data_IF_342828338488
#
_entry.id   IF_342828338488
#
_cell.length_a   1.000
_cell.length_b   1.000
_cell.length_c   1.000
_cell.angle_alpha   90.00
_cell.angle_beta   90.00
_cell.angle_gamma   90.00
#
_symmetry.space_group_name_H-M   'P 1'
#
loop_
_entity.id
_entity.type
_entity.pdbx_description
1 polymer ?
#
# COMPACT_ATOMS: atom_id res chain seq x y z
N UNK A 1 -11.78 -43.97 34.00
CA UNK A 1 -10.45 -43.88 35.02
C UNK A 1 -10.26 -42.27 35.05
N UNK A 2 -10.21 -42.44 36.54
CA UNK A 2 -10.66 -41.74 37.86
C UNK A 2 -9.74 -41.67 38.56
N UNK A 3 -9.50 -40.28 39.34
CA UNK A 3 -9.73 -39.94 40.57
C UNK A 3 -7.53 -39.46 41.08
N UNK A 4 -7.64 -38.37 41.72
CA UNK A 4 -7.02 -37.89 42.80
C UNK A 4 -5.24 -37.36 42.46
N UNK A 5 -5.14 -36.50 43.51
CA UNK A 5 -5.17 -35.63 44.91
C UNK A 5 -4.85 -34.28 45.21
N UNK A 6 -4.37 -33.19 46.27
CA UNK A 6 -5.62 -33.10 47.20
C UNK A 6 -4.48 -32.08 47.67
N UNK A 7 -5.46 -30.90 48.56
CA UNK A 7 -5.54 -29.82 49.75
C UNK A 7 -4.60 -29.62 50.59
N UNK A 8 -3.52 -28.51 51.18
CA UNK A 8 -4.38 -27.46 51.33
C UNK A 8 -2.90 -26.97 52.21
N UNK A 9 -3.14 -25.24 51.81
CA UNK A 9 -2.28 -24.02 52.66
C UNK A 9 -2.67 -23.00 53.19
N UNK A 10 -2.61 -22.32 54.08
CA UNK A 10 -3.32 -20.84 54.40
C UNK A 10 -2.34 -19.52 54.02
N UNK A 11 -3.00 -18.62 53.50
CA UNK A 11 -2.96 -17.60 54.17
C UNK A 11 -1.81 -16.50 53.74
N UNK A 12 -1.88 -15.31 53.21
CA UNK A 12 -1.17 -14.09 53.73
C UNK A 12 -1.52 -12.71 52.58
N UNK A 13 -1.76 -11.53 53.09
CA UNK A 13 -2.58 -10.60 52.04
C UNK A 13 -1.61 -9.74 51.59
N UNK A 14 -1.37 -9.76 50.37
CA UNK A 14 -0.95 -8.82 49.70
C UNK A 14 -1.43 -8.46 48.00
N UNK A 15 -2.82 -7.46 48.07
CA UNK A 15 -2.37 -7.09 46.67
C UNK A 15 -1.19 -6.70 45.88
N UNK A 16 -0.67 -6.25 44.83
CA UNK A 16 -1.63 -5.43 44.05
C UNK A 16 -1.94 -5.79 42.66
N UNK A 17 -2.03 -4.41 41.88
CA UNK A 17 -2.12 -4.50 40.47
C UNK A 17 -2.99 -5.35 39.64
N UNK A 18 -4.36 -5.32 39.55
CA UNK A 18 -5.05 -5.26 38.67
C UNK A 18 -4.40 -5.18 37.02
N UNK A 19 -3.93 -6.24 36.75
CA UNK A 19 -3.82 -6.61 35.07
C UNK A 19 -4.53 -6.55 34.22
N UNK A 20 -4.73 -5.23 33.25
CA UNK A 20 -5.09 -5.05 32.00
C UNK A 20 -4.29 -5.87 31.26
N UNK A 21 -4.63 -7.15 31.41
CA UNK A 21 -4.73 -8.46 30.22
C UNK A 21 -5.57 -8.41 29.19
N UNK A 22 -5.09 -7.19 28.57
CA UNK A 22 -5.88 -6.71 27.27
C UNK A 22 -6.28 -8.04 26.36
N UNK A 23 -7.31 -8.53 26.29
CA UNK A 23 -8.08 -9.77 25.33
C UNK A 23 -7.95 -9.11 24.18
N UNK A 24 -6.81 -9.77 23.61
CA UNK A 24 -6.34 -9.31 22.16
C UNK A 24 -6.54 -10.80 21.37
N UNK A 25 -6.93 -12.03 22.35
CA UNK A 25 -7.25 -13.38 21.55
C UNK A 25 -8.62 -13.49 21.12
N UNK A 26 -9.62 -12.85 21.57
CA UNK A 26 -11.01 -13.33 21.62
C UNK A 26 -11.27 -12.14 20.15
N UNK A 27 -10.55 -11.16 19.68
CA UNK A 27 -11.00 -10.27 18.17
C UNK A 27 -10.34 -11.11 17.09
N UNK A 28 -9.79 -12.73 16.78
CA UNK A 28 -9.30 -13.03 16.13
C UNK A 28 -10.36 -14.07 15.28
N UNK A 29 -11.43 -13.87 15.13
CA UNK A 29 -12.53 -15.10 14.47
C UNK A 29 -13.75 -14.05 13.95
N UNK A 30 -13.41 -12.53 13.47
CA UNK A 30 -14.67 -12.38 12.54
C UNK A 30 -14.23 -11.75 10.92
N UNK A 31 -12.54 -11.59 10.97
CA UNK A 31 -12.25 -11.65 9.51
C UNK A 31 -12.06 -12.10 8.53
N UNK A 32 -13.22 -13.26 8.59
CA UNK A 32 -13.87 -13.77 7.36
C UNK A 32 -14.47 -13.62 6.06
N UNK A 33 -14.61 -12.54 5.02
CA UNK A 33 -14.87 -12.87 3.95
C UNK A 33 -16.01 -11.63 3.64
N UNK A 34 -16.09 -10.51 3.69
CA UNK A 34 -16.18 -9.13 3.07
C UNK A 34 -15.06 -8.27 2.70
N UNK A 35 -14.63 -9.46 1.39
CA UNK A 35 -13.79 -7.88 0.30
C UNK A 35 -14.96 -7.64 -0.36
N UNK A 36 -14.38 -5.89 0.25
CA UNK A 36 -15.35 -4.83 -0.66
C UNK A 36 -15.88 -5.15 -2.43
N UNK A 37 -17.00 -5.55 -2.52
CA UNK A 37 -17.44 -5.85 -4.04
C UNK A 37 -17.59 -4.27 -3.83
N UNK A 38 -16.86 -3.49 -4.84
CA UNK A 38 -17.88 -2.05 -5.31
C UNK A 38 -18.85 -2.73 -5.57
N UNK A 39 -20.01 -2.71 -5.04
CA UNK A 39 -21.23 -2.46 -5.36
C UNK A 39 -22.18 -1.20 -5.78
N UNK A 40 -21.57 -1.48 -6.97
CA UNK A 40 -22.32 -0.07 -7.91
C UNK A 40 -23.62 -0.08 -7.45
N UNK A 41 -24.33 0.75 -6.75
CA UNK A 41 -25.74 0.90 -6.09
C UNK A 41 -26.03 2.05 -6.52
N UNK A 42 -26.43 1.83 -8.13
CA UNK A 42 -27.13 2.83 -8.63
C UNK A 42 -28.45 3.16 -7.58
N UNK A 43 -28.38 4.09 -7.25
CA UNK A 43 -29.71 4.48 -6.23
C UNK A 43 -30.70 5.17 -7.13
N UNK A 44 -31.76 4.26 -7.36
CA UNK A 44 -33.18 5.43 -8.38
C UNK A 44 -33.69 5.76 -7.32
N UNK A 45 -33.35 6.92 -7.18
CA UNK A 45 -34.01 7.87 -6.09
C UNK A 45 -34.82 9.02 -7.01
N UNK A 46 -36.41 8.73 -7.32
CA UNK A 46 -37.32 9.65 -7.75
C UNK A 46 -37.27 10.62 -6.93
N UNK A 47 -37.00 11.63 -7.21
CA UNK A 47 -37.58 13.20 -6.66
C UNK A 47 -36.30 14.66 -6.97
N UNK A 48 -36.74 14.96 -8.16
CA UNK A 48 -35.67 16.04 -8.26
C UNK A 48 -35.14 16.49 -9.22
N UNK A 49 -35.32 17.22 -10.29
CA UNK A 49 -35.06 17.38 -12.06
C UNK A 49 -33.68 18.72 -12.11
N UNK A 50 -32.36 17.86 -11.32
CA UNK A 50 -31.51 18.69 -11.44
C UNK A 50 -31.41 17.98 -13.11
N UNK A 51 -30.99 18.94 -13.77
CA UNK A 51 -30.65 18.46 -15.37
C UNK A 51 -29.37 17.67 -14.88
N UNK A 52 -29.34 16.11 -14.92
CA UNK A 52 -28.33 15.14 -14.59
C UNK A 52 -27.49 15.70 -15.89
N UNK A 53 -26.55 16.71 -15.68
CA UNK A 53 -25.40 15.81 -16.66
C UNK A 53 -24.80 14.42 -16.65
N UNK A 54 -25.22 14.34 -17.60
CA UNK A 54 -24.56 12.89 -17.46
C UNK A 54 -23.16 12.73 -17.35
N UNK A 55 -23.43 11.63 -15.76
CA UNK A 55 -22.51 11.26 -15.00
C UNK A 55 -21.22 10.65 -15.56
N UNK A 56 -20.09 10.93 -15.63
CA UNK A 56 -18.77 10.15 -16.16
C UNK A 56 -18.44 9.37 -14.81
N UNK A 57 -18.14 8.36 -15.79
CA UNK A 57 -17.33 6.72 -14.70
C UNK A 57 -16.03 7.20 -13.45
N UNK A 58 -15.29 8.47 -13.71
CA UNK A 58 -14.53 8.91 -13.09
C UNK A 58 -15.48 9.70 -11.74
N UNK A 59 -16.79 10.67 -12.12
CA UNK A 59 -17.43 10.76 -11.47
C UNK A 59 -17.83 10.04 -10.34
N UNK A 60 -18.70 9.08 -10.93
CA UNK A 60 -19.28 7.55 -9.98
C UNK A 60 -18.15 7.30 -8.81
N UNK A 61 -17.25 6.82 -9.53
CA UNK A 61 -15.97 6.12 -8.42
C UNK A 61 -15.51 6.98 -7.18
N UNK A 62 -14.93 8.62 -8.45
CA UNK A 62 -15.36 9.84 -6.77
C UNK A 62 -16.23 9.84 -6.13
N UNK A 63 -17.53 9.94 -5.90
CA UNK A 63 -19.32 9.85 -5.45
C UNK A 63 -18.82 8.49 -4.48
N UNK A 64 -18.75 7.24 -4.92
CA UNK A 64 -18.78 6.01 -4.38
C UNK A 64 -17.10 6.04 -3.29
N UNK A 65 -15.97 6.88 -3.04
CA UNK A 65 -15.12 6.89 -2.60
C UNK A 65 -15.61 7.95 -1.49
N UNK A 66 -15.87 9.40 -2.39
CA UNK A 66 -16.56 10.19 -0.86
C UNK A 66 -18.14 9.37 0.17
N UNK A 67 -18.69 8.82 -0.75
CA UNK A 67 -19.56 7.57 0.70
C UNK A 67 -18.94 7.32 1.71
N UNK A 68 -17.93 6.23 0.83
CA UNK A 68 -17.43 5.18 2.02
C UNK A 68 -16.05 6.05 2.68
N UNK A 69 -15.67 7.23 2.44
CA UNK A 69 -15.57 8.10 3.38
C UNK A 69 -16.04 8.83 4.53
N UNK A 70 -17.12 9.13 3.86
CA UNK A 70 -18.37 9.90 5.06
C UNK A 70 -18.72 8.58 5.64
N UNK A 71 -18.41 7.39 5.34
CA UNK A 71 -19.50 6.46 6.42
C UNK A 71 -18.32 6.03 7.19
N UNK A 72 -16.94 5.82 6.65
CA UNK A 72 -16.05 5.43 7.97
C UNK A 72 -15.71 6.31 8.85
N UNK A 73 -16.24 8.10 8.70
CA UNK A 73 -15.82 8.96 9.71
C UNK A 73 -17.29 9.72 10.46
N UNK A 74 -18.25 8.79 10.07
CA UNK A 74 -19.85 8.56 11.02
C UNK A 74 -19.13 8.09 12.34
N UNK A 75 -18.70 7.22 12.61
CA UNK A 75 -18.72 6.25 13.42
C UNK A 75 -17.42 7.22 14.86
N UNK A 76 -17.72 5.90 16.31
CA UNK A 76 -17.29 7.01 17.34
C UNK A 76 -16.04 7.31 16.73
N UNK A 77 -15.73 8.81 17.79
CA UNK A 77 -14.20 9.02 17.47
C UNK A 77 -12.96 8.43 18.38
N UNK A 78 -12.32 8.48 17.44
CA UNK A 78 -10.68 7.47 18.18
C UNK A 78 -10.77 8.06 19.59
N UNK A 79 -9.37 6.86 20.13
CA UNK A 79 -8.99 7.17 21.34
C UNK A 79 -7.92 8.62 20.99
N UNK A 80 -7.75 9.73 21.71
CA UNK A 80 -7.00 10.61 21.29
C UNK A 80 -5.44 10.13 21.28
N UNK A 81 -4.72 9.18 22.02
CA UNK A 81 -3.70 8.84 22.35
C UNK A 81 -3.57 7.62 20.89
N UNK A 82 -4.28 6.82 20.76
CA UNK A 82 -4.39 6.11 19.52
C UNK A 82 -3.89 7.51 18.37
N UNK A 83 -4.69 8.34 18.20
CA UNK A 83 -4.67 8.93 17.28
C UNK A 83 -3.44 10.00 17.00
N UNK A 84 -2.83 10.52 18.41
CA UNK A 84 -2.08 11.41 18.14
C UNK A 84 -0.78 10.57 18.23
N UNK A 85 -0.52 9.38 18.40
CA UNK A 85 0.41 8.10 17.91
C UNK A 85 0.81 7.97 16.27
N UNK A 86 -0.23 7.80 16.17
CA UNK A 86 -1.11 7.57 14.45
C UNK A 86 -0.19 8.67 14.00
N UNK A 87 -0.57 10.06 14.24
CA UNK A 87 -0.22 11.32 13.63
C UNK A 87 1.28 11.52 13.73
N UNK A 88 1.86 11.09 14.76
CA UNK A 88 3.37 11.30 14.76
C UNK A 88 4.42 10.71 13.97
N UNK A 89 3.65 9.02 13.48
CA UNK A 89 4.22 8.33 12.96
C UNK A 89 4.00 8.92 11.61
N UNK A 90 2.96 9.05 11.01
CA UNK A 90 2.46 9.69 9.70
C UNK A 90 3.00 10.83 9.84
N UNK A 91 3.52 11.83 10.06
CA UNK A 91 4.06 13.15 10.18
C UNK A 91 5.91 13.07 9.83
N UNK A 92 6.40 11.50 10.76
CA UNK A 92 7.93 11.39 10.35
C UNK A 92 7.53 10.52 8.78
N UNK A 93 6.42 9.88 8.66
CA UNK A 93 6.95 8.97 7.24
C UNK A 93 6.54 10.31 5.89
N UNK A 94 5.52 11.29 6.08
CA UNK A 94 5.37 12.55 5.14
C UNK A 94 7.11 13.48 5.18
N UNK A 95 7.55 13.69 6.47
CA UNK A 95 8.80 14.42 6.35
C UNK A 95 9.91 13.51 5.87
N UNK A 96 9.63 12.20 5.73
CA UNK A 96 11.05 11.38 5.01
C UNK A 96 11.04 10.95 3.66
N UNK A 97 9.59 11.51 2.84
CA UNK A 97 9.30 11.53 1.78
C UNK A 97 10.07 12.38 0.67
N UNK A 98 10.61 11.97 -0.34
CA UNK A 98 11.76 12.61 -1.66
C UNK A 98 11.06 14.45 -1.76
N UNK A 99 9.31 13.98 -2.15
CA UNK A 99 9.02 14.99 -2.71
C UNK A 99 7.65 15.39 -1.89
N UNK A 100 7.52 16.76 -2.14
CA UNK A 100 5.71 16.95 -1.02
C UNK A 100 5.25 16.05 -1.47
N UNK A 101 4.54 15.54 -0.54
CA UNK A 101 2.91 14.62 -0.90
C UNK A 101 1.48 15.47 -0.57
N UNK A 102 0.99 15.63 -1.27
CA UNK A 102 -0.21 16.29 -0.76
C UNK A 102 -1.15 15.50 0.08
N UNK A 103 -0.94 14.66 0.96
CA UNK A 103 -1.86 13.64 1.79
C UNK A 103 -2.38 13.99 2.90
N UNK A 104 -3.40 13.88 3.11
CA UNK A 104 -4.09 14.31 4.81
C UNK A 104 -4.47 12.65 5.41
N UNK A 105 -4.46 12.46 6.82
CA UNK A 105 -4.26 11.62 8.10
C UNK A 105 -6.30 11.80 8.14
N UNK A 106 -6.84 10.79 8.29
CA UNK A 106 -7.90 10.40 9.32
C UNK A 106 -7.67 9.62 9.91
N UNK A 107 -7.76 9.30 11.33
CA UNK A 107 -7.90 7.98 12.19
C UNK A 107 -9.26 8.08 12.82
N UNK A 108 -9.75 6.57 12.16
CA UNK A 108 -11.05 5.77 12.73
C UNK A 108 -11.01 4.95 13.71
N UNK A 109 -11.92 4.98 13.98
CA UNK A 109 -12.45 3.40 14.97
C UNK A 109 -13.09 2.23 14.36
N UNK A 110 -13.05 1.14 14.07
CA UNK A 110 -13.67 -0.23 13.86
C UNK A 110 -13.21 -0.09 12.22
N UNK A 111 -12.20 0.57 11.52
CA UNK A 111 -12.15 0.12 9.75
C UNK A 111 -12.09 -1.15 9.80
N UNK A 112 -12.35 -1.69 8.35
CA UNK A 112 -12.26 -3.20 8.36
C UNK A 112 -10.62 -3.69 7.76
N UNK A 113 -10.05 -2.33 7.72
CA UNK A 113 -8.63 -2.90 7.35
C UNK A 113 -7.31 -1.81 7.96
N UNK A 114 -6.51 -1.57 7.92
CA UNK A 114 -5.48 -1.00 8.91
C UNK A 114 -5.44 0.38 8.91
N UNK A 115 -4.92 0.40 6.93
CA UNK A 115 -5.26 1.36 6.51
C UNK A 115 -5.79 1.68 5.12
N UNK A 116 -6.46 2.56 4.57
CA UNK A 116 -6.30 2.38 3.09
C UNK A 116 -6.87 4.43 2.65
N UNK A 117 -5.88 3.97 1.73
CA UNK A 117 -5.85 5.57 0.56
C UNK A 117 -7.39 6.04 -0.22
N UNK A 118 -8.23 7.26 -0.12
CA UNK A 118 -9.25 7.06 -0.25
C UNK A 118 -9.34 8.45 -1.39
N UNK A 119 -9.94 8.63 -2.36
CA UNK A 119 -10.16 9.98 -3.19
C UNK A 119 -8.73 10.46 -3.28
N UNK A 120 -7.72 9.24 -3.54
CA UNK A 120 -6.10 9.54 -4.19
C UNK A 120 -5.30 10.71 -3.37
N UNK A 121 -5.80 10.88 -1.91
CA UNK A 121 -5.04 11.63 -1.24
C UNK A 121 -5.27 11.92 0.57
N UNK A 122 -6.57 11.00 0.25
CA UNK A 122 -6.93 11.15 2.23
C UNK A 122 -6.53 9.39 2.49
N UNK A 123 -5.27 9.58 3.57
CA UNK A 123 -5.49 7.98 4.31
C UNK A 123 -6.35 7.90 4.89
N UNK A 124 -7.10 7.46 5.41
CA UNK A 124 -7.58 6.55 6.26
C UNK A 124 -6.99 5.47 6.75
N UNK A 125 -7.06 5.85 8.52
CA UNK A 125 -5.88 4.82 9.22
C UNK A 125 -7.25 4.19 10.49
N UNK A 126 -7.39 3.11 10.78
CA UNK A 126 -7.92 2.26 12.22
C UNK A 126 -6.91 3.02 12.96
N UNK A 127 -7.56 3.02 14.32
CA UNK A 127 -6.90 3.35 15.53
C UNK A 127 -6.31 1.96 16.12
N UNK A 128 -6.33 0.77 15.46
CA UNK A 128 -5.92 -0.19 15.94
C UNK A 128 -4.11 -0.18 15.64
N UNK A 129 -4.54 0.28 14.76
CA UNK A 129 -2.91 0.80 14.12
C UNK A 129 -1.66 0.97 15.24
N UNK A 130 -2.05 2.42 15.73
CA UNK A 130 -1.43 2.91 17.39
C UNK A 130 -0.85 1.24 18.01
N UNK A 131 -1.54 0.37 18.06
CA UNK A 131 -0.92 -0.71 18.77
C UNK A 131 -0.07 -1.65 18.07
N UNK A 132 0.60 -1.29 17.07
CA UNK A 132 1.52 -1.81 16.06
C UNK A 132 3.18 -1.49 16.63
N UNK A 133 3.70 -2.27 16.65
CA UNK A 133 5.96 -1.45 16.75
C UNK A 133 5.90 -0.68 15.39
N UNK A 134 6.49 0.78 16.47
CA UNK A 134 6.64 2.08 15.39
C UNK A 134 7.03 1.42 13.78
N UNK A 135 8.20 0.35 13.28
CA UNK A 135 8.25 0.05 11.93
C UNK A 135 6.91 -0.08 11.25
N UNK A 136 6.59 -1.37 11.79
CA UNK A 136 5.09 -1.75 11.36
C UNK A 136 4.21 -0.94 10.69
N UNK A 137 4.23 0.46 11.61
CA UNK A 137 3.10 1.04 11.77
C UNK A 137 3.48 2.64 10.52
N UNK A 138 4.60 2.53 10.77
CA UNK A 138 5.67 3.04 9.44
C UNK A 138 5.32 2.83 8.48
N UNK A 139 5.51 1.47 8.38
CA UNK A 139 5.13 0.51 6.74
C UNK A 139 4.19 1.15 5.92
N UNK A 140 3.20 0.76 7.14
CA UNK A 140 1.46 0.96 6.83
C UNK A 140 1.55 1.87 6.00
N UNK A 141 1.89 3.60 6.91
CA UNK A 141 1.51 4.83 6.48
C UNK A 141 2.26 5.03 5.24
N UNK A 142 3.16 4.22 4.82
CA UNK A 142 4.45 5.07 4.16
C UNK A 142 4.02 3.97 2.81
N UNK A 143 3.23 2.73 2.71
CA UNK A 143 2.76 2.24 1.55
C UNK A 143 1.02 2.79 1.32
N UNK A 144 0.68 3.32 1.96
CA UNK A 144 -0.64 3.97 1.99
C UNK A 144 -0.03 5.69 0.98
N UNK A 145 0.59 6.11 1.66
CA UNK A 145 1.81 7.59 0.97
C UNK A 145 1.91 7.08 -0.27
N UNK A 146 2.42 5.86 -0.72
CA UNK A 146 3.01 5.71 -2.40
C UNK A 146 1.61 5.28 -2.99
N UNK A 147 0.45 5.00 -2.44
CA UNK A 147 -0.55 5.50 -3.66
C UNK A 147 -0.99 6.54 -3.90
N UNK A 148 -1.14 7.22 -2.62
CA UNK A 148 -1.04 8.63 -2.95
C UNK A 148 0.19 9.45 -3.68
N UNK A 149 1.50 9.52 -3.54
CA UNK A 149 2.84 10.01 -4.25
C UNK A 149 3.10 9.46 -5.56
N UNK A 150 2.53 8.48 -5.89
CA UNK A 150 2.52 7.23 -7.01
C UNK A 150 0.98 7.70 -8.31
N UNK A 151 0.40 8.36 -7.76
CA UNK A 151 -1.36 8.73 -8.23
C UNK A 151 -2.00 7.91 -8.73
N UNK A 152 -1.91 6.53 -8.05
CA UNK A 152 -2.67 5.39 -7.71
C UNK A 152 -3.91 5.34 -8.22
N UNK A 153 -4.38 6.19 -7.73
CA UNK A 153 -6.40 6.83 -7.91
C UNK A 153 -6.65 7.28 -9.34
N UNK A 154 -6.05 8.12 -9.80
CA UNK A 154 -5.82 8.75 -11.17
C UNK A 154 -5.22 7.96 -12.16
N UNK A 155 -4.31 7.18 -12.27
CA UNK A 155 -4.37 6.07 -12.87
C UNK A 155 -5.21 5.00 -12.74
N UNK A 156 -6.18 4.60 -12.01
CA UNK A 156 -7.55 3.63 -12.11
C UNK A 156 -8.35 4.71 -12.81
N UNK A 157 -8.15 5.91 -12.22
CA UNK A 157 -9.39 6.35 -13.17
C UNK A 157 -9.60 6.55 -14.51
N UNK A 158 -8.06 6.81 -15.23
CA UNK A 158 -8.06 6.83 -16.60
C UNK A 158 -8.43 5.49 -17.22
N UNK A 159 -7.85 4.78 -16.46
CA UNK A 159 -8.21 3.28 -17.02
C UNK A 159 -10.08 2.87 -17.55
N UNK A 160 -10.36 3.49 -16.55
CA UNK A 160 -11.83 3.31 -16.06
C UNK A 160 -12.42 4.16 -17.45
N UNK A 161 -12.35 4.70 -17.66
CA UNK A 161 -12.46 6.40 -18.27
C UNK A 161 -12.05 5.36 -19.85
N UNK A 162 -11.12 4.79 -19.80
CA UNK A 162 -10.91 4.43 -21.56
C UNK A 162 -11.80 3.12 -22.00
N UNK A 163 -12.25 2.48 -21.06
CA UNK A 163 -13.03 1.59 -21.08
C UNK A 163 -15.09 2.01 -21.18
N UNK A 164 -14.98 3.09 -20.70
CA UNK A 164 -16.50 3.47 -20.29
C UNK A 164 -16.31 4.94 -20.62
N UNK A 165 -16.24 5.17 -21.76
CA UNK A 165 -16.38 7.05 -22.04
C UNK A 165 -17.50 7.72 -22.13
N UNK A 166 -17.54 8.91 -21.94
CA UNK A 166 -18.88 9.31 -21.39
C UNK A 166 -19.81 8.93 -20.51
N UNK A 167 -20.84 8.99 -20.82
CA UNK A 167 -22.52 8.33 -19.39
C UNK A 167 -22.38 7.34 -19.35
N UNK A 168 -22.52 7.04 -17.78
CA UNK A 168 -22.37 5.41 -17.39
C UNK A 168 -23.76 5.11 -17.90
N UNK A 169 -24.03 4.26 -18.45
CA UNK A 169 -24.92 3.30 -18.62
C UNK A 169 -25.02 1.85 -17.77
N UNK A 170 -25.97 1.16 -17.69
CA UNK A 170 -25.95 -0.36 -17.54
C UNK A 170 -25.15 -1.04 -18.30
N UNK A 171 -26.29 -1.16 -19.09
CA UNK A 171 -25.64 -1.70 -20.96
C UNK A 171 -24.42 -1.54 -21.15
N UNK A 172 -23.79 -0.41 -21.21
CA UNK A 172 -22.39 -0.26 -21.59
C UNK A 172 -21.49 -0.49 -20.54
N UNK A 173 -21.68 -0.54 -19.24
CA UNK A 173 -20.60 -1.48 -18.07
C UNK A 173 -20.97 -2.77 -18.24
N UNK A 174 -22.08 -3.71 -18.49
CA UNK A 174 -22.12 -4.93 -18.60
C UNK A 174 -21.15 -5.19 -19.86
N UNK A 175 -21.24 -4.67 -21.19
CA UNK A 175 -20.27 -5.17 -22.63
C UNK A 175 -19.39 -5.25 -22.08
N UNK A 176 -18.23 -4.04 -21.06
CA UNK A 176 -17.33 -3.89 -20.95
C UNK A 176 -16.79 -5.06 -19.75
N UNK A 177 -17.45 -5.51 -18.84
CA UNK A 177 -17.31 -5.42 -17.57
C UNK A 177 -16.00 -6.83 -17.27
N UNK A 178 -16.23 -7.93 -18.14
CA UNK A 178 -15.02 -9.07 -17.76
C UNK A 178 -13.59 -8.38 -18.42
N UNK A 179 -13.82 -7.60 -19.29
CA UNK A 179 -12.23 -6.83 -19.69
C UNK A 179 -11.83 -6.08 -18.55
N UNK A 180 -12.49 -5.12 -18.04
CA UNK A 180 -12.47 -3.74 -17.65
C UNK A 180 -11.68 -4.44 -16.18
N UNK A 181 -12.57 -5.59 -15.79
CA UNK A 181 -12.28 -5.90 -14.39
C UNK A 181 -10.80 -7.28 -14.71
N UNK A 182 -10.47 -7.47 -15.34
CA UNK A 182 -9.01 -7.73 -16.00
C UNK A 182 -8.11 -6.97 -15.60
N UNK A 183 -8.53 -5.80 -16.40
CA UNK A 183 -7.15 -5.10 -16.42
C UNK A 183 -7.16 -4.03 -15.18
N UNK A 184 -8.07 -4.06 -14.74
CA UNK A 184 -7.72 -2.79 -13.75
C UNK A 184 -7.60 -4.16 -11.92
N UNK A 185 -7.59 -5.20 -12.29
CA UNK A 185 -7.02 -6.23 -11.20
C UNK A 185 -5.59 -6.35 -11.85
N UNK A 186 -5.50 -6.34 -12.67
CA UNK A 186 -3.56 -6.55 -12.78
C UNK A 186 -2.76 -4.83 -12.66
N UNK A 187 -3.59 -3.97 -13.04
CA UNK A 187 -3.13 -2.72 -12.32
C UNK A 187 -3.19 -2.64 -11.30
N UNK A 188 -4.33 -2.60 -9.86
CA UNK A 188 -4.38 -3.11 -8.53
C UNK A 188 -2.82 -3.94 -8.25
N UNK A 189 -3.04 -4.88 -8.88
CA UNK A 189 -1.67 -5.48 -8.44
C UNK A 189 0.20 -4.70 -8.67
N UNK A 190 -0.12 -4.52 -9.26
CA UNK A 190 1.38 -3.83 -9.85
C UNK A 190 1.14 -2.66 -9.22
N UNK A 191 -0.12 -1.82 -8.86
CA UNK A 191 0.11 -0.88 -7.78
C UNK A 191 0.71 -0.65 -6.34
N UNK A 192 -0.09 -2.26 -5.86
CA UNK A 192 0.26 -3.06 -4.34
C UNK A 192 2.31 -3.04 -4.33
N UNK A 193 2.29 -3.57 -5.96
CA UNK A 193 4.28 -3.83 -5.53
C UNK A 193 4.67 -2.48 -5.58
N UNK A 194 3.92 -1.56 -6.11
CA UNK A 194 4.65 0.02 -6.55
C UNK A 194 4.82 0.36 -5.08
N UNK A 195 3.74 0.19 -4.38
CA UNK A 195 3.27 0.90 -3.15
C UNK A 195 4.44 0.15 -1.85
N UNK A 196 4.41 -1.31 -1.91
CA UNK A 196 5.38 -1.20 -1.19
C UNK A 196 6.92 -1.99 -0.90
N UNK A 197 7.22 -1.22 -2.61
CA UNK A 197 8.59 -0.70 -2.78
C UNK A 197 8.77 0.76 -2.46
N UNK A 198 7.73 1.75 -2.62
CA UNK A 198 7.78 3.06 -2.17
C UNK A 198 7.92 3.24 -0.32
N UNK A 199 7.37 1.99 -0.02
CA UNK A 199 7.05 1.96 1.66
C UNK A 199 8.53 1.76 2.23
N UNK A 200 8.97 0.30 1.21
CA UNK A 200 10.05 0.07 2.13
C UNK A 200 11.53 0.94 1.70
N UNK A 201 11.12 2.12 0.53
CA UNK A 201 12.51 2.72 0.90
C UNK A 201 12.21 4.33 1.30
N UNK A 202 10.97 4.33 2.05
CA UNK A 202 11.11 5.72 2.85
C UNK A 202 11.27 4.87 4.11
N UNK A 203 10.69 3.76 5.02
CA UNK A 203 10.82 3.30 6.01
C UNK A 203 12.59 3.17 5.90
N UNK A 204 13.53 3.13 5.34
CA UNK A 204 14.68 2.89 5.48
C UNK A 204 15.27 4.20 5.57
N UNK A 205 14.64 5.84 5.02
CA UNK A 205 14.75 6.94 5.23
C UNK A 205 14.48 7.08 6.64
N UNK A 206 13.44 6.33 7.33
CA UNK A 206 13.53 6.28 8.87
C UNK A 206 14.29 6.35 9.73
N UNK A 207 15.31 5.04 9.18
CA UNK A 207 16.11 3.98 10.06
C UNK A 207 15.92 2.78 10.23
N UNK A 208 14.23 2.66 9.81
CA UNK A 208 13.93 1.08 10.08
C UNK A 208 14.36 0.03 8.67
N UNK A 209 14.23 -1.40 9.54
CA UNK A 209 14.80 -2.44 8.41
C UNK A 209 13.63 -2.97 7.30
N UNK A 210 13.87 -3.89 6.32
CA UNK A 210 12.78 -4.52 6.06
C UNK A 210 12.02 -5.80 6.29
N UNK A 211 12.75 -5.92 7.97
CA UNK A 211 11.87 -7.04 8.89
C UNK A 211 11.03 -6.60 9.46
N UNK A 212 10.83 -5.11 9.67
CA UNK A 212 9.46 -4.58 9.94
C UNK A 212 8.28 -4.54 8.93
N UNK A 213 8.50 -4.36 7.87
CA UNK A 213 7.36 -4.69 6.47
C UNK A 213 7.22 -5.79 6.39
N UNK A 214 8.31 -6.99 6.79
CA UNK A 214 8.41 -8.54 7.05
C UNK A 214 7.40 -9.18 8.10
N UNK A 215 7.72 -8.68 9.37
CA UNK A 215 6.98 -9.15 10.56
C UNK A 215 5.55 -8.49 10.28
N UNK A 216 5.03 -7.40 9.81
CA UNK A 216 3.69 -6.81 9.74
C UNK A 216 2.84 -8.20 8.71
N UNK A 217 3.75 -8.86 7.72
CA UNK A 217 2.92 -9.46 6.86
C UNK A 217 2.86 -11.26 7.72
N UNK A 218 3.59 -11.28 8.56
CA UNK A 218 3.56 -12.45 9.60
C UNK A 218 2.22 -12.21 10.64
N UNK A 219 2.38 -11.14 10.98
CA UNK A 219 1.36 -10.23 11.51
C UNK A 219 -0.23 -11.00 11.02
N UNK A 220 -0.34 -10.29 10.14
CA UNK A 220 -1.39 -10.67 9.41
C UNK A 220 -1.92 -11.10 8.79
N UNK A 221 -0.99 -12.36 8.74
CA UNK A 221 -0.99 -13.51 8.24
C UNK A 221 -1.24 -14.01 6.65
N UNK A 222 -1.52 -15.14 6.56
CA UNK A 222 -1.31 -15.44 4.81
C UNK A 222 -2.55 -15.35 4.14
N UNK A 223 -2.59 -14.17 2.57
CA UNK A 223 -3.89 -13.88 2.31
C UNK A 223 -3.44 -14.71 0.53
N UNK A 224 -4.92 -14.80 -0.04
CA UNK A 224 -4.71 -15.76 -1.32
C UNK A 224 -5.20 -14.27 -2.27
N UNK A 225 -4.76 -14.18 -3.28
CA UNK A 225 -4.95 -13.63 -4.60
C UNK A 225 -6.91 -12.81 -4.03
N UNK A 226 -6.52 -11.72 -4.68
CA UNK A 226 -7.97 -11.02 -4.81
C UNK A 226 -7.78 -9.97 -5.98
N UNK A 227 -9.08 -9.63 -6.32
CA UNK A 227 -9.20 -8.68 -8.08
C UNK A 227 -7.97 -7.12 -7.32
N UNK A 228 -7.78 -6.99 -6.04
CA UNK A 228 -7.41 -5.34 -5.92
C UNK A 228 -6.31 -5.77 -5.43
N UNK A 229 -5.77 -7.48 -4.59
CA UNK A 229 -4.61 -7.11 -3.42
C UNK A 229 -4.42 -8.44 -3.70
N UNK A 230 -2.84 -8.80 -4.25
CA UNK A 230 -1.75 -10.06 -4.81
C UNK A 230 -1.92 -10.58 -3.55
N UNK A 231 -1.23 -12.21 -3.11
CA UNK A 231 -1.58 -12.68 -2.44
C UNK A 231 -0.20 -12.47 -1.61
N UNK A 232 -0.38 -12.61 -0.04
CA UNK A 232 0.95 -12.56 0.62
C UNK A 232 1.99 -12.66 0.43
N UNK A 233 2.30 -14.15 0.09
CA UNK A 233 3.37 -14.66 -0.11
C UNK A 233 4.05 -14.10 -1.55
N UNK A 234 3.21 -13.51 -2.58
CA UNK A 234 3.73 -13.07 -3.60
C UNK A 234 4.40 -11.68 -3.06
N UNK A 235 3.47 -10.58 -2.45
CA UNK A 235 4.41 -9.45 -2.20
C UNK A 235 5.50 -9.81 -1.04
N UNK A 236 5.55 -10.53 -0.61
CA UNK A 236 6.68 -11.34 0.84
C UNK A 236 7.82 -11.19 -0.70
N UNK A 237 8.01 -12.22 -1.58
CA UNK A 237 8.65 -12.60 -2.47
C UNK A 237 8.94 -11.29 -3.16
N UNK A 238 8.59 -10.28 -3.21
CA UNK A 238 8.78 -9.22 -4.21
C UNK A 238 9.54 -8.30 -3.52
N UNK A 239 9.28 -7.92 -2.05
CA UNK A 239 10.31 -7.13 -0.74
C UNK A 239 11.61 -7.68 -1.13
N UNK A 240 11.68 -8.68 -0.64
CA UNK A 240 12.81 -10.09 -0.38
C UNK A 240 13.77 -9.35 -1.95
N UNK A 241 13.26 -9.51 -3.07
CA UNK A 241 13.87 -9.28 -4.20
C UNK A 241 14.55 -7.91 -4.24
N UNK A 242 13.71 -6.90 -3.78
CA UNK A 242 13.89 -5.42 -4.10
C UNK A 242 15.17 -5.31 -2.75
N UNK A 243 14.70 -5.77 -1.49
CA UNK A 243 15.81 -5.93 -0.68
C UNK A 243 17.48 -6.39 -1.23
N UNK A 244 17.17 -7.48 -1.53
CA UNK A 244 18.41 -8.19 -1.84
C UNK A 244 18.97 -7.41 -3.68
N UNK A 245 18.59 -6.78 -4.42
CA UNK A 245 18.92 -6.32 -4.88
C UNK A 245 20.09 -4.64 -5.21
N UNK A 246 19.24 -4.24 -3.92
CA UNK A 246 19.90 -2.58 -3.14
C UNK A 246 21.37 -3.14 -2.43
N UNK A 247 21.18 -4.77 -1.80
CA UNK A 247 22.79 -4.84 -1.00
C UNK A 247 23.23 -5.29 -2.03
N UNK A 248 22.95 -6.07 -3.24
CA UNK A 248 24.03 -6.05 -4.18
C UNK A 248 24.54 -4.91 -4.99
N UNK A 249 23.79 -4.02 -5.36
CA UNK A 249 24.38 -2.78 -5.99
C UNK A 249 24.88 -1.78 -5.14
N UNK A 250 24.66 -1.70 -3.43
CA UNK A 250 25.33 -0.89 -2.68
C UNK A 250 26.89 -1.81 -2.53
N UNK A 251 26.89 -2.83 -2.53
CA UNK A 251 28.36 -3.50 -2.76
C UNK A 251 29.21 -3.71 -4.35
N UNK A 252 29.00 -2.60 -4.66
CA UNK A 252 29.42 -1.98 -6.20
C UNK A 252 30.97 -2.37 -6.36
N UNK A 253 31.73 -2.80 -7.49
CA UNK A 253 32.94 -3.95 -7.81
C UNK A 253 33.86 -3.56 -6.96
N UNK A 254 33.54 -4.24 -6.41
CA UNK A 254 35.29 -4.35 -5.16
C UNK A 254 36.38 -4.36 -6.98
N UNK A 255 37.15 -3.18 -6.45
CA UNK A 255 37.85 -2.56 -7.57
C UNK A 255 38.70 -3.82 -7.54
N UNK A 256 38.59 -4.76 -9.05
CA UNK A 256 40.10 -5.39 -9.07
C UNK A 256 41.34 -4.91 -9.57
N UNK A 257 41.85 -4.86 -8.33
CA UNK A 257 43.24 -4.17 -8.43
C UNK A 257 44.08 -4.63 -9.38
N UNK A 258 44.40 -3.90 -10.76
CA UNK A 258 44.87 -3.97 -11.65
C UNK A 258 46.67 -4.68 -11.11
N UNK A 259 46.61 -6.02 -11.79
CA UNK A 259 47.75 -6.84 -11.87
C UNK A 259 48.65 -6.20 -12.39
N UNK A 260 49.81 -4.90 -12.04
CA UNK A 260 50.57 -4.36 -12.44
C UNK A 260 51.56 -4.98 -13.55
N UNK A 261 51.27 -4.58 -15.36
CA UNK A 261 51.49 -4.76 -15.83
C UNK A 261 52.89 -4.03 -16.30
N UNK A 262 54.16 -4.15 -15.65
CA UNK A 262 55.59 -3.90 -16.08
C UNK A 262 55.69 -3.80 -17.55
N UNK A 263 55.73 -2.59 -18.28
CA UNK A 263 56.83 -2.28 -19.26
C UNK A 263 56.57 -2.93 -20.96
N UNK A 264 55.93 -2.28 -21.63
CA UNK A 264 57.02 -2.19 -23.18
C UNK A 264 56.85 -0.71 -23.58
N UNK A 265 58.07 -0.13 -23.77
CA UNK A 265 57.88 0.86 -24.86
C UNK A 265 57.87 1.13 -26.01
N UNK A 266 57.60 2.77 -27.07
CA UNK A 266 56.52 2.56 -28.28
C UNK A 266 57.45 2.33 -29.60
N UNK A 267 56.65 2.34 -30.73
CA UNK A 267 57.20 2.49 -31.85
C UNK A 267 56.16 2.61 -32.76
N UNK A 268 55.79 3.43 -34.04
CA UNK A 268 55.21 3.93 -35.19
C UNK A 268 53.71 3.32 -35.35
N UNK A 269 52.96 3.78 -36.12
CA UNK A 269 52.99 5.37 -37.08
C UNK A 269 51.86 5.70 -37.60
N UNK A 270 51.49 6.86 -38.41
CA UNK A 270 50.21 7.52 -38.68
C UNK A 270 49.76 7.13 -39.39
N UNK A 271 48.57 7.44 -39.69
CA UNK A 271 47.92 7.46 -40.86
C UNK A 271 46.22 6.44 -41.27
N UNK A 272 45.33 6.85 -41.88
CA UNK A 272 44.52 7.24 -43.22
C UNK A 272 43.40 7.87 -42.67
N UNK A 273 43.29 9.10 -43.38
CA UNK A 273 41.85 9.57 -43.69
C UNK A 273 41.20 8.66 -44.74
N UNK A 274 39.56 8.62 -44.67
CA UNK A 274 39.01 9.16 -45.21
C UNK A 274 37.49 8.71 -45.46
N UNK A 275 36.83 9.46 -46.31
CA UNK A 275 35.22 9.53 -45.92
C UNK A 275 34.21 9.19 -46.22
N UNK A 276 33.12 10.14 -45.99
CA UNK A 276 31.75 10.38 -46.71
C UNK A 276 30.69 9.16 -46.79
N UNK A 277 29.57 9.85 -47.03
CA UNK A 277 27.83 10.05 -47.90
C UNK A 277 27.67 8.91 -47.69
N UNK A 278 26.29 8.98 -47.61
CA UNK A 278 25.01 8.32 -47.93
C UNK A 278 23.67 8.79 -46.70
N UNK A 279 23.35 9.96 -47.06
CA UNK A 279 21.77 10.00 -47.11
C UNK A 279 20.98 9.73 -48.89
N UNK A 280 20.05 9.06 -48.52
CA UNK A 280 18.90 9.27 -49.31
C UNK A 280 17.22 10.09 -48.92
N UNK A 281 16.81 10.85 -49.35
CA UNK A 281 15.52 11.63 -48.90
C UNK A 281 13.86 10.86 -49.39
N UNK A 282 13.31 11.49 -48.57
CA UNK A 282 11.88 10.18 -48.79
C UNK A 282 11.06 10.97 -50.45
N UNK A 283 9.92 10.02 -50.55
CA UNK A 283 8.47 10.03 -51.51
C UNK A 283 7.61 10.07 -50.45
#
# INVERSE_FOLDING_TARGET
MTIETASAGAGMAGGPLAGQRLDHRRRRAHWRGRLGTVVLVLAAGWGGSVPAAAEGIVDVLQRSQQQRLDWLTRREAPDPVASARIQASFDAVLAAAPTPVPARLRVVHGGEVLAETVLGQVIVADATLAALPEGERCFVLAHELGHVALAHWARMGELYAAHLPGEVMRFRTEAVAGLLGADASGLAHRQEHEADAYGLALLRRLGHGPQDALALFMRLGARPDTPTHPATRKRVARLRAVDGGEAAGAAGPAANGEPGAAGADPRLAPGTERPDAGTPAPR
#
